data_IF_715503394554
#
_entry.id   IF_715503394554
#
_cell.length_a   1.000
_cell.length_b   1.000
_cell.length_c   1.000
_cell.angle_alpha   90.00
_cell.angle_beta   90.00
_cell.angle_gamma   90.00
#
_symmetry.space_group_name_H-M   'P 1'
#
loop_
_entity.id
_entity.type
_entity.pdbx_description
1 polymer ?
#
# COMPACT_ATOMS: atom_id res chain seq x y z
N UNK A 1 -7.09 -11.77 35.56
CA UNK A 1 -7.41 -11.71 33.91
C UNK A 1 -7.18 -10.30 33.80
N UNK A 2 -6.75 -9.95 32.67
CA UNK A 2 -6.01 -8.11 32.19
C UNK A 2 -4.90 -8.05 32.84
N UNK A 3 -3.44 -8.76 31.98
CA UNK A 3 -2.34 -8.23 32.05
C UNK A 3 -1.61 -8.78 30.94
N UNK A 4 -2.11 -9.03 29.61
CA UNK A 4 -1.71 -9.09 28.47
C UNK A 4 -1.52 -7.94 27.53
N UNK A 5 -2.05 -6.94 27.72
CA UNK A 5 -2.69 -5.88 27.04
C UNK A 5 -1.45 -4.85 27.46
N UNK A 6 -0.90 -4.74 28.51
CA UNK A 6 -0.38 -3.38 28.74
C UNK A 6 1.11 -3.16 28.30
N UNK A 7 1.52 -4.67 27.47
CA UNK A 7 3.00 -4.54 27.08
C UNK A 7 3.47 -4.59 25.24
N UNK A 8 2.33 -4.58 24.48
CA UNK A 8 2.16 -4.25 23.50
C UNK A 8 2.95 -2.98 23.00
N UNK A 9 3.88 -2.45 23.10
CA UNK A 9 4.95 -1.28 22.98
C UNK A 9 4.07 -0.63 21.71
N UNK A 10 3.51 0.28 22.20
CA UNK A 10 2.95 1.69 21.44
C UNK A 10 3.03 1.40 19.75
N UNK A 11 2.54 1.03 19.00
CA UNK A 11 2.65 1.26 17.72
C UNK A 11 2.79 -0.31 17.23
N UNK A 12 3.01 -1.23 18.10
CA UNK A 12 2.95 -2.66 17.42
C UNK A 12 1.80 -3.67 16.77
N UNK A 13 0.58 -3.00 17.86
CA UNK A 13 -0.53 -3.35 17.08
C UNK A 13 -1.13 -2.84 15.55
N UNK A 14 -0.71 -1.56 15.28
CA UNK A 14 -0.92 -0.63 14.16
C UNK A 14 0.29 -1.11 13.15
N UNK A 15 1.36 -1.89 13.87
CA UNK A 15 2.13 -2.26 12.57
C UNK A 15 1.93 -3.60 11.95
N UNK A 16 1.56 -4.63 13.09
CA UNK A 16 0.42 -5.59 12.04
C UNK A 16 -1.13 -5.36 12.07
N UNK A 17 -1.51 -4.45 12.02
CA UNK A 17 -2.71 -3.69 10.71
C UNK A 17 -2.60 -3.58 9.35
N UNK A 18 -1.21 -2.93 9.86
CA UNK A 18 -0.64 -2.12 8.30
C UNK A 18 -0.20 -3.73 7.65
N UNK A 19 0.40 -4.58 8.26
CA UNK A 19 0.62 -6.10 7.31
C UNK A 19 -0.62 -6.41 7.03
N UNK A 20 -1.57 -6.26 7.53
CA UNK A 20 -2.75 -6.81 6.63
C UNK A 20 -3.26 -6.25 5.62
N UNK A 21 -3.42 -4.63 6.23
CA UNK A 21 -4.17 -4.13 4.69
C UNK A 21 -2.68 -3.71 3.61
N UNK A 22 -1.77 -3.98 3.86
CA UNK A 22 -0.97 -4.16 3.04
C UNK A 22 -1.11 -5.58 1.97
N UNK A 23 -1.14 -6.31 2.30
CA UNK A 23 -1.71 -7.52 1.74
C UNK A 23 -2.83 -7.30 0.72
N UNK A 24 -3.73 -6.76 1.07
CA UNK A 24 -5.26 -6.05 0.67
C UNK A 24 -4.91 -5.38 -0.73
N UNK A 25 -4.01 -4.52 0.09
CA UNK A 25 -3.67 -3.29 -1.39
C UNK A 25 -2.54 -3.98 -2.18
N UNK A 26 -1.75 -4.56 -2.44
CA UNK A 26 -1.14 -5.65 -2.83
C UNK A 26 -2.12 -6.52 -3.84
N UNK A 27 -3.12 -7.07 -3.32
CA UNK A 27 -3.81 -7.98 -3.94
C UNK A 27 -4.81 -6.88 -5.46
N UNK A 28 -5.60 -5.56 -4.81
CA UNK A 28 -6.12 -4.62 -5.44
C UNK A 28 -5.25 -4.34 -6.62
N UNK A 29 -3.85 -4.00 -5.94
CA UNK A 29 -3.11 -3.72 -7.38
C UNK A 29 -3.14 -4.56 -8.19
N UNK A 30 -2.10 -5.77 -7.87
CA UNK A 30 -1.91 -7.07 -9.45
C UNK A 30 -3.52 -6.89 -9.70
N UNK A 31 -4.48 -6.80 -8.87
CA UNK A 31 -5.63 -6.76 -9.91
C UNK A 31 -6.11 -6.19 -11.06
N UNK A 32 -5.24 -4.56 -10.58
CA UNK A 32 -5.62 -3.37 -11.75
C UNK A 32 -3.90 -3.32 -13.00
N UNK A 33 -3.47 -4.02 -12.01
CA UNK A 33 -2.21 -4.54 -13.06
C UNK A 33 -2.83 -5.52 -14.36
N UNK A 34 -3.34 -6.73 -13.78
CA UNK A 34 -3.68 -7.71 -14.84
C UNK A 34 -5.33 -7.07 -15.70
N UNK A 35 -5.70 -6.38 -14.78
CA UNK A 35 -6.95 -6.11 -16.12
C UNK A 35 -6.85 -5.07 -17.15
N UNK A 36 -5.50 -3.85 -16.55
CA UNK A 36 -5.46 -2.66 -17.37
C UNK A 36 -4.03 -2.24 -17.65
N UNK A 37 -3.44 -3.54 -17.52
CA UNK A 37 -2.24 -4.05 -18.15
C UNK A 37 -1.94 -2.94 -19.55
N UNK A 38 -2.59 -2.70 -20.52
CA UNK A 38 -2.35 -1.83 -21.81
C UNK A 38 -2.01 -0.42 -21.49
N UNK A 39 -3.30 0.09 -20.54
CA UNK A 39 -3.62 1.50 -20.47
C UNK A 39 -2.66 1.74 -19.30
N UNK A 40 -1.92 0.92 -18.29
CA UNK A 40 -0.97 1.02 -17.40
C UNK A 40 0.63 1.27 -18.11
N UNK A 41 1.00 0.64 -19.26
CA UNK A 41 1.76 0.20 -20.25
C UNK A 41 2.14 1.47 -21.11
N UNK A 42 0.54 2.36 -21.60
CA UNK A 42 0.82 3.34 -22.12
C UNK A 42 0.98 4.46 -21.28
N UNK A 43 0.83 4.62 -19.94
CA UNK A 43 1.05 5.73 -18.94
C UNK A 43 2.57 5.35 -18.90
N UNK A 44 3.31 4.65 -19.10
CA UNK A 44 4.64 4.35 -18.37
C UNK A 44 4.87 3.99 -17.15
N UNK A 45 3.95 3.64 -16.19
CA UNK A 45 3.97 3.41 -15.17
C UNK A 45 3.95 2.01 -14.62
N UNK A 46 3.84 1.19 -15.53
CA UNK A 46 3.47 -0.14 -15.20
C UNK A 46 4.49 -1.17 -14.51
N UNK A 47 5.93 -1.07 -15.33
CA UNK A 47 7.45 -1.22 -14.76
C UNK A 47 7.26 -0.95 -13.64
N UNK A 48 6.97 -0.07 -13.47
CA UNK A 48 7.73 0.82 -11.96
C UNK A 48 6.69 0.52 -10.74
N UNK A 49 5.38 0.59 -11.15
CA UNK A 49 4.35 -0.32 -10.00
C UNK A 49 4.35 -1.53 -9.86
N UNK A 50 4.98 -2.39 -10.97
CA UNK A 50 5.46 -4.04 -10.78
C UNK A 50 6.72 -4.20 -9.46
N UNK A 51 7.77 -3.43 -9.76
CA UNK A 51 9.23 -2.99 -8.88
C UNK A 51 9.03 -2.30 -7.50
N UNK A 52 7.86 -1.48 -6.93
CA UNK A 52 7.70 -1.29 -5.78
C UNK A 52 6.61 -2.84 -5.96
N UNK A 53 5.63 -3.05 -5.89
CA UNK A 53 4.59 -4.37 -5.43
C UNK A 53 5.45 -5.17 -5.29
N UNK A 54 6.84 -5.50 -5.82
CA UNK A 54 7.54 -6.69 -5.25
C UNK A 54 8.40 -6.34 -4.30
N UNK A 55 9.12 -5.11 -4.63
CA UNK A 55 10.00 -4.70 -3.27
C UNK A 55 8.93 -5.10 -1.77
N UNK A 56 7.95 -4.57 -1.59
CA UNK A 56 6.80 -4.28 -0.67
C UNK A 56 6.28 -5.38 -0.14
N UNK A 57 6.27 -6.39 -1.38
CA UNK A 57 5.86 -8.09 -1.00
C UNK A 57 7.21 -8.72 -0.43
N UNK A 58 8.13 -8.50 -0.79
CA UNK A 58 9.19 -8.92 0.02
C UNK A 58 9.72 -8.79 1.29
N UNK A 59 9.17 -7.58 1.55
CA UNK A 59 9.75 -6.89 3.17
C UNK A 59 8.19 -6.70 3.49
N UNK A 60 7.16 -7.61 3.15
CA UNK A 60 5.67 -7.46 3.83
C UNK A 60 5.34 -7.37 5.53
N UNK A 61 6.18 -8.63 6.21
CA UNK A 61 6.63 -8.34 7.43
C UNK A 61 7.42 -7.42 8.13
N UNK A 62 8.39 -6.49 7.73
CA UNK A 62 9.53 -5.58 8.06
C UNK A 62 8.55 -4.19 7.78
N UNK A 63 7.59 -3.35 8.48
CA UNK A 63 6.81 -2.26 7.60
C UNK A 63 8.23 -0.96 7.35
N UNK A 64 8.97 -1.19 8.64
CA UNK A 64 10.40 -0.25 7.92
C UNK A 64 10.94 -0.16 7.03
N UNK A 65 10.89 -1.48 6.43
CA UNK A 65 11.76 -0.90 5.29
C UNK A 65 11.06 -0.80 4.08
N UNK A 66 9.67 -0.50 4.15
CA UNK A 66 9.07 0.12 3.12
C UNK A 66 8.23 1.28 3.13
N UNK A 67 7.98 1.88 4.06
CA UNK A 67 6.89 2.76 5.09
C UNK A 67 7.56 4.20 4.88
N UNK A 68 9.45 4.10 4.16
CA UNK A 68 9.71 5.38 3.61
C UNK A 68 9.43 5.72 2.59
N UNK A 69 10.53 5.66 1.46
CA UNK A 69 11.12 6.01 0.39
C UNK A 69 10.15 5.41 -0.90
N UNK A 70 9.79 3.97 -0.60
CA UNK A 70 8.91 3.08 -1.15
C UNK A 70 7.56 3.49 -1.07
N UNK A 71 7.20 3.80 -0.14
CA UNK A 71 5.30 4.09 0.32
C UNK A 71 5.02 4.85 -0.65
N UNK A 72 6.19 5.89 -0.83
CA UNK A 72 5.58 7.00 -0.87
C UNK A 72 5.69 7.45 -2.63
N UNK A 73 6.66 6.68 -3.21
CA UNK A 73 6.61 6.42 -4.06
C UNK A 73 5.71 5.35 -4.56
N UNK A 74 5.11 4.31 -4.43
CA UNK A 74 3.69 3.64 -4.41
C UNK A 74 2.35 4.55 -4.79
N UNK A 75 3.01 5.90 -3.68
CA UNK A 75 0.99 6.86 -3.60
C UNK A 75 1.22 7.44 -4.77
N UNK A 76 2.87 7.83 -4.72
CA UNK A 76 2.74 8.72 -6.12
C UNK A 76 2.74 8.15 -7.67
N UNK A 77 2.82 7.07 -7.70
CA UNK A 77 1.98 6.20 -8.73
C UNK A 77 0.90 6.16 -9.01
N UNK A 78 0.07 5.28 -7.72
CA UNK A 78 -1.15 5.74 -7.75
C UNK A 78 -2.17 6.84 -7.75
N UNK A 79 -1.27 8.17 -7.23
CA UNK A 79 -1.91 9.39 -7.81
C UNK A 79 -1.79 9.53 -9.66
N UNK A 80 -0.94 9.26 -9.80
CA UNK A 80 -0.70 9.21 -11.75
C UNK A 80 -1.78 8.84 -12.18
N UNK A 81 -1.58 7.48 -11.59
CA UNK A 81 -2.99 6.42 -12.48
C UNK A 81 -4.30 6.72 -12.21
N UNK A 82 -4.51 8.17 -11.15
CA UNK A 82 -5.84 8.67 -10.73
C UNK A 82 -6.30 9.46 -11.79
N UNK A 83 -4.84 10.38 -12.68
CA UNK A 83 -5.38 11.37 -13.42
C UNK A 83 -5.76 10.84 -14.89
N UNK A 84 -6.43 9.82 -14.87
CA UNK A 84 -6.27 8.80 -16.20
C UNK A 84 -8.38 8.94 -15.83
N UNK A 85 -9.14 8.98 -16.39
CA UNK A 85 -10.22 9.32 -16.30
C UNK A 85 -10.86 7.61 -16.07
N UNK A 86 -10.39 6.81 -16.73
CA UNK A 86 -11.00 5.33 -17.10
C UNK A 86 -10.42 4.66 -15.79
N UNK A 87 -9.19 4.88 -15.25
CA UNK A 87 -9.28 4.66 -14.09
C UNK A 87 -9.17 4.77 -12.90
N UNK A 88 -9.63 6.22 -12.65
CA UNK A 88 -10.04 6.87 -11.65
C UNK A 88 -10.91 5.82 -10.94
N UNK A 89 -12.30 5.58 -12.03
CA UNK A 89 -13.03 4.65 -10.67
C UNK A 89 -12.65 3.35 -10.61
N UNK A 90 -11.64 2.72 -11.11
CA UNK A 90 -11.34 1.74 -10.38
C UNK A 90 -10.02 1.52 -9.24
N UNK A 91 -9.99 2.97 -9.07
CA UNK A 91 -8.74 2.91 -7.77
C UNK A 91 -9.22 3.34 -6.76
N UNK A 92 -11.19 2.79 -6.12
CA UNK A 92 -11.91 3.44 -4.98
C UNK A 92 -11.29 2.61 -4.03
N UNK A 93 -11.30 1.18 -3.78
CA UNK A 93 -10.66 0.05 -2.73
C UNK A 93 -9.12 0.45 -2.29
N UNK A 94 -8.24 0.69 -3.51
CA UNK A 94 -6.84 1.16 -3.72
C UNK A 94 -6.71 2.66 -2.48
N UNK A 95 -7.59 3.26 -2.73
CA UNK A 95 -7.68 4.66 -2.22
C UNK A 95 -8.21 4.32 -1.00
N UNK A 96 -9.38 3.58 -0.49
CA UNK A 96 -9.39 3.27 0.89
C UNK A 96 -8.45 2.69 1.75
N UNK A 97 -7.59 1.96 1.27
CA UNK A 97 -6.91 1.15 1.80
C UNK A 97 -5.26 2.19 1.67
N UNK A 98 -4.69 2.95 1.22
CA UNK A 98 -4.14 3.85 1.06
C UNK A 98 -4.49 4.89 2.38
N UNK A 99 -5.49 5.18 2.70
CA UNK A 99 -6.30 6.05 3.39
C UNK A 99 -5.77 5.70 5.23
N UNK A 100 -6.30 4.20 4.97
CA UNK A 100 -6.41 3.46 6.34
C UNK A 100 -4.60 3.35 6.49
N UNK A 101 -4.01 2.65 5.95
CA UNK A 101 -2.44 2.16 5.91
C UNK A 101 -1.78 3.93 6.51
N UNK A 102 -2.13 4.88 5.84
CA UNK A 102 -1.62 6.42 6.44
C UNK A 102 -2.06 6.98 7.79
N UNK A 103 -3.18 6.26 7.95
CA UNK A 103 -3.65 6.84 9.62
C UNK A 103 -3.10 5.90 10.37
N UNK A 104 -2.63 4.56 10.40
CA UNK A 104 -2.33 3.89 11.07
C UNK A 104 -0.19 3.75 11.10
N UNK A 105 -0.13 4.50 9.88
CA UNK A 105 1.44 4.79 10.05
C UNK A 105 1.76 6.16 10.50
N UNK A 106 0.85 7.15 10.89
CA UNK A 106 0.99 7.80 11.83
C UNK A 106 1.06 7.85 13.63
N UNK A 107 0.09 6.75 13.67
CA UNK A 107 -0.31 6.15 15.03
C UNK A 107 1.50 5.25 15.52
N UNK A 108 1.77 4.64 14.45
CA UNK A 108 2.44 3.68 14.45
C UNK A 108 4.51 4.32 14.80
N UNK A 109 4.24 5.86 14.05
CA UNK A 109 5.49 7.10 14.17
C UNK A 109 6.04 5.89 13.47
N UNK A 110 5.84 5.50 12.07
CA UNK A 110 6.60 5.55 10.81
C UNK A 110 6.77 7.28 9.81
#
# INVERSE_FOLDING_TARGET
>A
MAVEESILGAGERERREIVGYIQMLLDSINDLMVKYKLELKNMGVINRLAIITEIITMHKYNPETYMGTYWEELVSIINTIKQDQKLANELKDIEELIEKINSLRQLAKF
#
